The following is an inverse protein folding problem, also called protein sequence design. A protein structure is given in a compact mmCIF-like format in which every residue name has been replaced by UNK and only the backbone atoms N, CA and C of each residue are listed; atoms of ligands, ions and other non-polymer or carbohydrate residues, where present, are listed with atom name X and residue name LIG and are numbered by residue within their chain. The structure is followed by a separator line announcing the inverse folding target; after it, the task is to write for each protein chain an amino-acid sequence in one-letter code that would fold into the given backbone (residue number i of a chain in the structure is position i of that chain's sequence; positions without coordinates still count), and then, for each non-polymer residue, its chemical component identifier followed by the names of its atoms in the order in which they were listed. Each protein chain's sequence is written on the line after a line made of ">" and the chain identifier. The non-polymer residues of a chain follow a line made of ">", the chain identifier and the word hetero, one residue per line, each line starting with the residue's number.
data_IF_436411076473
#
_entry.id   IF_436411076473
#
_cell.length_a   1.000
_cell.length_b   1.000
_cell.length_c   1.000
_cell.angle_alpha   90.00
_cell.angle_beta   90.00
_cell.angle_gamma   90.00
#
_symmetry.space_group_name_H-M   'P 1'
#
loop_
_entity.id
_entity.type
_entity.pdbx_description
1 polymer ?
#
# COMPACT_ATOMS: atom_id res chain seq x y z
N UNK A 1 -3.11 24.38 4.09
CA UNK A 1 -2.48 23.59 4.78
C UNK A 1 -1.17 24.17 5.23
N UNK A 2 -1.27 23.92 6.47
CA UNK A 2 0.38 24.18 7.19
C UNK A 2 1.51 23.16 6.68
N UNK A 3 2.69 23.88 6.07
CA UNK A 3 3.89 23.07 5.71
C UNK A 3 3.84 22.23 6.72
N UNK A 4 4.15 20.78 6.82
CA UNK A 4 5.12 20.41 7.71
C UNK A 4 6.49 19.42 7.42
N UNK A 5 7.19 19.58 8.21
CA UNK A 5 8.57 19.18 7.93
C UNK A 5 8.82 17.68 8.54
N UNK A 6 9.21 17.23 7.80
CA UNK A 6 9.83 15.44 7.94
C UNK A 6 11.06 15.61 8.90
N UNK A 7 11.43 14.49 9.77
CA UNK A 7 12.31 14.96 10.56
C UNK A 7 13.61 14.17 10.09
N UNK A 8 14.51 14.70 10.26
CA UNK A 8 15.77 13.81 9.77
C UNK A 8 16.11 12.06 10.15
N UNK A 9 15.70 11.46 11.02
CA UNK A 9 15.34 10.21 11.13
C UNK A 9 14.00 9.56 10.43
N UNK A 10 12.98 10.71 10.40
CA UNK A 10 12.35 9.44 9.23
C UNK A 10 12.37 10.15 7.86
N UNK A 11 12.99 11.11 7.30
CA UNK A 11 14.20 10.92 5.96
C UNK A 11 14.63 9.57 6.14
N UNK A 12 15.95 9.61 6.49
CA UNK A 12 16.80 8.31 6.80
C UNK A 12 15.87 6.85 6.46
N UNK A 13 15.16 6.67 7.47
CA UNK A 13 13.89 5.84 7.56
C UNK A 13 13.23 5.45 6.04
N UNK A 14 12.91 6.34 5.22
CA UNK A 14 11.89 6.29 3.89
C UNK A 14 13.27 6.33 2.96
N UNK A 15 14.56 6.94 2.93
CA UNK A 15 15.81 6.66 2.17
C UNK A 15 16.24 5.32 2.39
N UNK A 16 15.89 4.52 3.56
CA UNK A 16 16.56 3.47 3.63
C UNK A 16 15.59 2.05 3.19
N UNK A 17 13.86 2.34 2.99
CA UNK A 17 13.59 1.49 2.31
C UNK A 17 13.80 1.22 0.75
N UNK A 18 14.02 -0.23 0.51
CA UNK A 18 14.22 -0.43 -0.82
C UNK A 18 12.47 -0.34 -2.08
N UNK A 19 11.34 0.88 -2.07
CA UNK A 19 10.28 0.53 -2.43
C UNK A 19 9.85 -0.15 -3.50
N UNK A 20 9.37 -1.30 -3.47
CA UNK A 20 8.98 -2.38 -4.15
C UNK A 20 8.06 -1.97 -4.90
N UNK A 21 7.61 -1.30 -5.17
CA UNK A 21 6.37 -0.69 -5.42
C UNK A 21 5.86 0.33 -6.40
N UNK A 22 7.39 1.45 -6.41
CA UNK A 22 7.68 2.51 -7.31
C UNK A 22 7.34 4.04 -6.38
N UNK A 23 7.50 5.07 -6.82
CA UNK A 23 7.37 6.09 -6.49
C UNK A 23 6.12 6.60 -5.59
N UNK A 24 4.76 5.98 -6.27
CA UNK A 24 3.32 5.74 -5.93
C UNK A 24 3.38 5.42 -4.24
N UNK A 25 4.48 4.01 -4.06
CA UNK A 25 4.34 3.86 -2.74
C UNK A 25 5.13 5.23 -1.56
N UNK A 26 6.17 5.48 -2.16
CA UNK A 26 6.68 6.61 -1.63
C UNK A 26 5.49 7.83 -1.29
N UNK A 27 4.87 8.30 -1.74
CA UNK A 27 3.73 8.64 -2.67
C UNK A 27 2.45 8.57 -1.16
N UNK A 28 2.11 7.33 -1.11
CA UNK A 28 1.66 6.86 -0.04
C UNK A 28 1.54 6.93 1.08
N UNK A 29 2.72 6.73 1.65
CA UNK A 29 3.63 6.88 2.75
C UNK A 29 3.24 8.20 3.33
N UNK A 30 3.94 9.30 2.66
CA UNK A 30 4.33 10.37 2.91
C UNK A 30 2.60 11.15 3.06
N UNK A 31 2.04 11.10 2.33
CA UNK A 31 0.64 11.45 2.54
C UNK A 31 -0.36 11.01 3.49
N UNK A 32 0.14 9.21 3.82
CA UNK A 32 -0.43 9.18 4.88
C UNK A 32 0.09 9.79 6.27
N UNK A 33 1.02 9.70 6.21
CA UNK A 33 2.32 10.28 7.50
C UNK A 33 1.34 11.79 7.37
N UNK A 34 1.62 12.61 6.33
CA UNK A 34 1.00 14.00 6.19
C UNK A 34 -0.53 13.84 7.32
N UNK A 35 -1.27 13.05 7.05
CA UNK A 35 -2.47 13.04 7.38
C UNK A 35 -2.77 12.50 8.99
N UNK A 36 -1.99 11.85 9.45
CA UNK A 36 -1.55 10.89 10.77
C UNK A 36 -1.07 12.18 11.40
N UNK A 37 -0.03 13.02 11.04
CA UNK A 37 0.47 13.78 12.06
C UNK A 37 -0.68 14.70 12.62
N UNK A 38 -0.54 15.42 13.58
CA UNK A 38 -1.16 16.42 14.09
C UNK A 38 -0.28 17.63 14.18
N UNK A 39 0.40 17.70 14.45
CA UNK A 39 1.62 18.55 14.31
C UNK A 39 1.99 19.13 13.44
N UNK A 40 3.12 19.70 13.67
CA UNK A 40 4.08 20.69 12.17
C UNK A 40 5.54 19.83 11.88
N UNK A 41 5.54 18.48 12.29
CA UNK A 41 7.10 17.37 12.04
C UNK A 41 6.41 16.36 12.48
N UNK A 42 6.75 15.66 10.79
CA UNK A 42 6.71 14.15 10.82
C UNK A 42 7.39 13.39 11.45
N UNK A 43 7.15 12.38 12.27
CA UNK A 43 8.15 11.93 13.32
C UNK A 43 8.24 10.27 12.35
N UNK A 44 9.54 9.97 12.65
CA UNK A 44 9.02 7.78 12.02
C UNK A 44 8.42 7.11 12.80
N UNK A 45 7.25 8.00 13.96
CA UNK A 45 5.98 6.94 14.37
C UNK A 45 5.21 7.73 13.56
N UNK A 46 4.91 8.25 12.43
CA UNK A 46 4.20 8.87 11.74
C UNK A 46 3.89 8.29 10.65
N UNK A 47 5.35 7.47 10.12
CA UNK A 47 5.39 6.83 9.04
C UNK A 47 5.22 5.16 9.14
N UNK A 48 4.26 5.00 8.41
CA UNK A 48 3.69 3.27 8.20
C UNK A 48 4.02 3.16 7.17
N UNK A 49 5.19 2.53 6.90
CA UNK A 49 5.96 1.32 6.37
C UNK A 49 5.17 0.11 5.85
N UNK A 50 3.64 0.01 5.97
CA UNK A 50 2.83 -0.86 5.61
C UNK A 50 2.39 -1.16 4.35
N UNK A 51 3.27 -1.31 3.44
CA UNK A 51 3.78 -2.40 2.45
C UNK A 51 3.90 -3.69 3.24
N UNK A 52 4.17 -4.14 3.94
CA UNK A 52 4.48 -5.49 4.44
C UNK A 52 3.27 -5.83 5.21
N UNK A 53 2.21 -5.28 5.79
CA UNK A 53 1.33 -6.04 6.64
C UNK A 53 -0.20 -6.50 5.48
N UNK A 54 -0.18 -7.55 5.38
CA UNK A 54 -1.08 -8.70 5.69
C UNK A 54 -1.42 -9.42 4.92
N UNK A 55 -0.82 -9.95 3.62
CA UNK A 55 -0.69 -10.65 2.83
C UNK A 55 0.50 -10.59 1.99
N UNK A 56 1.72 -11.63 2.70
CA UNK A 56 2.95 -11.31 1.39
C UNK A 56 2.90 -11.46 -0.45
N UNK A 57 3.67 -11.64 -1.06
CA UNK A 57 3.71 -11.80 -2.43
C UNK A 57 3.04 -12.95 -2.75
N UNK A 58 2.61 -13.80 -1.74
CA UNK A 58 1.56 -15.46 -2.12
C UNK A 58 0.41 -14.80 -2.43
N UNK A 59 -0.64 -13.78 -2.38
CA UNK A 59 -1.51 -13.43 -3.33
C UNK A 59 -1.46 -13.57 -4.82
N UNK A 60 -0.11 -13.31 -5.37
CA UNK A 60 0.69 -13.60 -6.33
C UNK A 60 0.50 -14.70 -7.64
N UNK A 61 0.96 -15.97 -6.83
CA UNK A 61 1.24 -17.33 -6.96
C UNK A 61 -0.25 -18.25 -6.15
N UNK A 62 -0.49 -17.67 -5.17
CA UNK A 62 -2.07 -18.56 -4.62
C UNK A 62 -3.09 -17.88 -5.26
N UNK A 63 -4.04 -19.06 -5.58
CA UNK A 63 -5.29 -18.60 -5.80
C UNK A 63 -6.07 -17.96 -4.74
N UNK A 64 -5.99 -19.13 -3.52
CA UNK A 64 -6.93 -18.80 -2.72
C UNK A 64 -6.35 -17.91 -1.72
N UNK A 65 -5.09 -17.57 -1.58
CA UNK A 65 -4.92 -16.30 -1.10
C UNK A 65 -5.38 -14.80 -1.33
N UNK A 66 -5.41 -14.95 -2.85
CA UNK A 66 -5.73 -13.70 -3.95
C UNK A 66 -7.51 -14.01 -3.24
N UNK A 67 -8.31 -15.38 -3.47
CA UNK A 67 -9.55 -14.78 -3.53
C UNK A 67 -10.37 -14.44 -2.22
N UNK A 68 -9.67 -14.86 -1.54
CA UNK A 68 -9.62 -14.59 0.33
C UNK A 68 -9.07 -13.03 0.68
N UNK A 69 -8.62 -12.75 0.32
CA UNK A 69 -8.51 -11.20 -0.16
C UNK A 69 -9.40 -10.45 -1.14
N UNK A 70 -9.91 -10.90 -2.03
CA UNK A 70 -10.61 -10.60 -2.96
C UNK A 70 -12.37 -10.37 -2.28
N UNK A 71 -12.70 -11.31 -1.21
CA UNK A 71 -13.55 -11.70 -0.63
C UNK A 71 -13.88 -10.89 0.68
N UNK A 72 -12.53 -10.50 1.66
CA UNK A 72 -12.33 -9.25 2.07
C UNK A 72 -12.53 -7.83 2.03
N UNK A 73 -11.97 -7.82 0.62
CA UNK A 73 -12.07 -6.29 0.14
C UNK A 73 -13.79 -6.09 -0.53
N UNK A 74 -14.71 -7.31 -0.46
CA UNK A 74 -16.19 -6.88 -0.31
C UNK A 74 -16.27 -6.90 -2.46
N UNK A 75 -15.14 -7.33 -3.06
CA UNK A 75 -15.19 -7.25 -4.59
C UNK A 75 -15.26 -5.56 -4.98
N UNK A 76 -14.42 -5.07 -4.03
CA UNK A 76 -14.35 -3.58 -4.59
C UNK A 76 -12.81 -3.84 -5.00
N UNK A 77 -12.44 -3.67 -6.29
CA UNK A 77 -10.93 -3.39 -6.37
C UNK A 77 -10.04 -2.03 -6.03
N UNK A 78 -10.48 -1.41 -5.91
CA UNK A 78 -9.64 0.07 -5.19
C UNK A 78 -9.68 -0.25 -3.28
N UNK A 79 -10.27 -1.06 -2.88
CA UNK A 79 -10.12 -1.61 -2.03
C UNK A 79 -9.12 -2.64 -1.62
N UNK A 80 -9.20 -3.78 -2.35
CA UNK A 80 -8.17 -4.84 -2.82
C UNK A 80 -6.87 -3.91 -2.94
N UNK A 81 -6.78 -2.75 -4.22
CA UNK A 81 -5.30 -2.60 -4.37
C UNK A 81 -4.88 -1.62 -2.94
N UNK A 82 -5.65 -1.08 -2.27
CA UNK A 82 -5.29 -0.59 -0.99
C UNK A 82 -4.87 -1.78 -0.15
N UNK A 83 -5.19 -2.50 0.37
CA UNK A 83 -5.18 -3.97 0.93
C UNK A 83 -4.07 -4.89 0.29
N UNK A 84 -3.59 -4.73 -0.74
CA UNK A 84 -2.63 -5.57 -1.16
C UNK A 84 -1.36 -4.63 -1.78
N UNK A 85 -1.36 -3.64 -1.32
CA UNK A 85 -0.28 -1.90 -2.23
C UNK A 85 -0.01 -2.54 -3.31
N UNK A 86 -0.91 -2.46 -4.48
CA UNK A 86 -0.63 -2.79 -5.61
C UNK A 86 -1.41 -1.78 -6.29
N UNK A 87 -1.20 -1.30 -7.93
CA UNK A 87 -2.06 -0.80 -8.43
C UNK A 87 -3.01 -2.10 -9.06
N UNK A 88 -4.52 -1.06 -9.04
CA UNK A 88 -5.88 -1.50 -9.97
C UNK A 88 -5.46 -2.42 -11.20
N UNK A 89 -4.77 -2.01 -11.84
CA UNK A 89 -3.98 -2.91 -13.31
C UNK A 89 -3.25 -3.91 -12.91
N UNK A 90 -2.49 -3.85 -11.82
CA UNK A 90 -1.87 -5.30 -11.28
C UNK A 90 -2.77 -5.99 -11.04
N UNK A 91 -3.54 -5.93 -9.89
CA UNK A 91 -5.59 -6.59 -9.71
C UNK A 91 -5.88 -7.13 -10.79
N UNK A 92 -6.59 -6.42 -11.95
CA UNK A 92 -7.22 -6.46 -13.31
C UNK A 92 -6.15 -7.66 -13.63
N UNK A 93 -5.04 -7.63 -14.06
CA UNK A 93 -4.16 -9.13 -14.08
C UNK A 93 -4.68 -10.16 -14.03
N UNK A 94 -4.23 -9.83 -12.04
CA UNK A 94 -4.41 -11.50 -11.79
C UNK A 94 -5.91 -11.56 -11.46
N UNK A 95 -7.26 -10.87 -11.69
CA UNK A 95 -8.26 -11.35 -11.69
C UNK A 95 -8.60 -12.15 -12.64
N UNK A 96 -8.17 -11.61 -13.87
CA UNK A 96 -7.77 -12.98 -15.47
C UNK A 96 -7.45 -13.82 -15.28
N UNK A 97 -5.71 -14.03 -14.94
CA UNK A 97 -4.89 -14.93 -14.23
C UNK A 97 -5.66 -16.01 -13.36
N UNK A 98 -6.81 -15.41 -12.01
CA UNK A 98 -7.74 -16.64 -11.85
C UNK A 98 -8.88 -16.85 -12.00
N UNK A 99 -9.59 -15.85 -13.03
CA UNK A 99 -10.92 -16.45 -13.90
C UNK A 99 -12.33 -15.68 -12.62
N UNK A 100 -11.58 -14.56 -12.56
CA UNK A 100 -12.47 -13.60 -11.06
C UNK A 100 -13.06 -12.55 -12.16
N UNK A 101 -12.57 -12.43 -13.21
CA UNK A 101 -13.23 -10.60 -13.62
C UNK A 101 -14.94 -11.24 -14.35
N UNK A 102 -15.40 -10.49 -14.26
CA UNK A 102 -17.29 -10.51 -14.31
C UNK A 102 -17.23 -10.39 -16.48
N UNK A 103 -17.85 -11.80 -16.70
CA UNK A 103 -17.93 -11.10 -18.12
C UNK A 103 -18.53 -9.61 -18.95
#
# INVERSE_FOLDING_TARGET
>A
MEVKEISPAAVEQLMSYDWPGNIKQLQGVVEQAFFNTAGSSIGVEDISLLGETGIGSAWKEDKEVFVNAWKIAGGNISRLANMLDVSRVTLYRYLKKFGLDKD
#
